data_IF_736630526020
#
_entry.id   IF_736630526020
#
_cell.length_a   1.000
_cell.length_b   1.000
_cell.length_c   1.000
_cell.angle_alpha   90.00
_cell.angle_beta   90.00
_cell.angle_gamma   90.00
#
_symmetry.space_group_name_H-M   'P 1'
#
loop_
_entity.id
_entity.type
_entity.pdbx_description
1 polymer ?
#
# COMPACT_ATOMS: atom_id res chain seq x y z
N UNK A 1 1.45 6.79 -21.62
CA UNK A 1 2.20 7.40 -22.61
C UNK A 1 2.16 8.88 -23.17
N UNK A 2 1.53 8.86 -23.38
CA UNK A 2 1.65 10.46 -24.08
C UNK A 2 1.28 11.56 -23.26
N UNK A 3 0.89 11.50 -22.12
CA UNK A 3 0.50 12.23 -20.91
C UNK A 3 2.18 12.70 -20.34
N UNK A 4 3.11 11.81 -20.53
CA UNK A 4 4.02 11.93 -19.58
C UNK A 4 3.88 11.38 -18.12
N UNK A 5 3.08 10.50 -17.98
CA UNK A 5 2.32 9.74 -16.81
C UNK A 5 2.76 8.47 -16.86
N UNK A 6 3.66 7.95 -15.51
CA UNK A 6 3.43 5.95 -15.33
C UNK A 6 2.07 5.86 -15.30
N UNK A 7 2.16 4.32 -15.79
CA UNK A 7 1.14 3.78 -15.83
C UNK A 7 1.24 2.66 -14.44
N UNK A 8 -0.05 2.18 -14.15
CA UNK A 8 0.09 1.52 -13.08
C UNK A 8 -1.47 0.35 -13.12
N UNK A 9 -1.15 -0.66 -12.97
CA UNK A 9 -2.45 -1.35 -12.88
C UNK A 9 -2.28 -2.63 -12.07
N UNK A 10 -3.72 -3.23 -11.08
CA UNK A 10 -3.96 -4.07 -10.19
C UNK A 10 -5.02 -5.16 -10.98
N UNK A 11 -4.65 -6.35 -11.32
CA UNK A 11 -5.27 -7.36 -12.03
C UNK A 11 -5.77 -8.74 -11.30
N UNK A 12 -5.06 -8.71 -10.42
CA UNK A 12 -4.78 -10.12 -9.56
C UNK A 12 -3.84 -11.06 -9.72
N UNK A 13 -3.93 -11.45 -9.27
CA UNK A 13 -2.86 -13.19 -9.88
C UNK A 13 -2.89 -13.16 -10.70
N UNK A 14 -1.70 -12.81 -11.74
CA UNK A 14 -0.87 -13.28 -12.95
C UNK A 14 -0.75 -14.70 -13.40
N UNK A 15 -1.18 -15.31 -14.77
CA UNK A 15 -0.70 -16.29 -14.97
C UNK A 15 0.18 -16.55 -15.77
N UNK A 16 1.37 -17.56 -15.74
CA UNK A 16 1.91 -17.43 -17.23
C UNK A 16 2.27 -16.51 -18.03
N UNK A 17 3.11 -16.31 -18.88
CA UNK A 17 3.11 -15.40 -19.70
C UNK A 17 2.63 -13.65 -19.84
N UNK A 18 1.43 -13.46 -18.82
CA UNK A 18 0.62 -12.29 -18.83
C UNK A 18 1.65 -11.15 -18.37
N UNK A 19 2.63 -11.25 -17.67
CA UNK A 19 3.40 -10.61 -17.23
C UNK A 19 4.28 -9.78 -17.64
N UNK A 20 4.57 -10.73 -18.95
CA UNK A 20 5.57 -9.96 -20.16
C UNK A 20 4.42 -9.13 -21.32
N UNK A 21 3.30 -10.25 -21.37
CA UNK A 21 1.78 -9.35 -22.10
C UNK A 21 2.02 -7.78 -21.70
N UNK A 22 1.69 -7.74 -20.30
CA UNK A 22 1.71 -6.31 -19.49
C UNK A 22 2.97 -5.45 -20.20
N UNK A 23 4.22 -6.00 -19.57
CA UNK A 23 5.29 -4.95 -20.28
C UNK A 23 5.47 -4.82 -21.30
N UNK A 24 5.31 -5.78 -22.23
CA UNK A 24 5.45 -5.38 -23.23
C UNK A 24 4.24 -4.48 -24.16
N UNK A 25 3.57 -4.36 -23.46
CA UNK A 25 2.26 -2.92 -24.04
C UNK A 25 2.48 -1.59 -22.55
N UNK A 26 3.76 -1.74 -22.39
CA UNK A 26 4.26 -0.50 -21.89
C UNK A 26 3.78 -0.09 -20.28
N UNK A 27 3.29 -1.40 -19.90
CA UNK A 27 2.99 -1.24 -18.19
C UNK A 27 4.23 -0.49 -17.43
N UNK A 28 4.16 0.57 -16.78
CA UNK A 28 5.11 0.31 -15.78
C UNK A 28 4.92 0.17 -14.63
N UNK A 29 4.73 -0.28 -13.80
CA UNK A 29 3.74 -0.53 -12.29
C UNK A 29 2.94 -1.67 -12.30
N UNK A 30 3.50 -2.57 -11.89
CA UNK A 30 2.14 -3.75 -11.41
C UNK A 30 1.68 -3.72 -9.89
N UNK A 31 0.72 -3.59 -9.52
CA UNK A 31 -0.03 -2.99 -8.25
C UNK A 31 -0.64 -4.67 -7.31
N UNK A 32 0.44 -5.47 -6.21
CA UNK A 32 0.02 -6.60 -6.24
C UNK A 32 0.26 -6.72 -5.15
N UNK A 33 -0.34 -6.14 -3.87
CA UNK A 33 -0.33 -6.31 -2.31
C UNK A 33 -0.09 -7.45 -1.60
N UNK A 34 0.29 -7.32 -0.55
CA UNK A 34 0.74 -8.89 0.22
C UNK A 34 -0.34 -8.94 1.23
N UNK A 35 -1.15 -7.98 1.46
CA UNK A 35 -2.23 -7.88 2.38
C UNK A 35 -1.69 -7.49 3.92
N UNK A 36 -1.51 -8.86 4.42
CA UNK A 36 -0.59 -8.32 5.51
C UNK A 36 0.60 -8.95 5.95
N UNK A 37 0.80 -10.23 7.09
CA UNK A 37 1.79 -10.92 7.13
C UNK A 37 1.65 -11.96 7.00
N UNK A 38 2.82 -12.87 6.40
CA UNK A 38 2.53 -14.10 6.23
C UNK A 38 1.94 -15.48 7.33
N UNK A 39 2.20 -15.06 8.38
CA UNK A 39 1.73 -15.61 9.88
C UNK A 39 0.31 -15.51 9.85
N UNK A 40 -0.45 -14.11 9.57
CA UNK A 40 -1.80 -13.83 9.56
C UNK A 40 -2.14 -13.91 8.35
N UNK A 41 -2.30 -13.99 7.39
CA UNK A 41 -2.60 -14.20 6.11
C UNK A 41 -3.66 -15.28 6.02
N UNK A 42 -3.46 -16.62 6.85
CA UNK A 42 -4.63 -17.25 6.76
C UNK A 42 -5.59 -17.21 7.67
N UNK A 43 -5.94 -16.19 8.27
CA UNK A 43 -6.83 -15.65 9.32
C UNK A 43 -7.93 -14.60 8.59
N UNK A 44 -7.31 -13.81 7.50
CA UNK A 44 -8.54 -13.02 6.87
C UNK A 44 -8.59 -13.43 5.50
N UNK A 45 -7.62 -14.30 4.22
CA UNK A 45 -7.67 -14.89 3.54
C UNK A 45 -7.27 -16.56 2.96
N UNK A 46 -8.94 -16.95 2.83
CA UNK A 46 -8.70 -18.18 2.71
C UNK A 46 -9.03 -18.79 1.34
N UNK A 47 -9.07 -17.84 0.40
CA UNK A 47 -9.46 -18.75 -0.94
C UNK A 47 -7.75 -18.52 -1.97
N UNK A 48 -6.63 -17.81 -0.87
CA UNK A 48 -5.45 -18.26 -2.13
C UNK A 48 -4.20 -18.55 -0.94
N UNK A 49 -3.33 -18.78 -1.53
CA UNK A 49 -2.02 -18.82 -1.06
C UNK A 49 -1.10 -17.89 -0.69
N UNK A 50 -0.22 -17.55 0.28
CA UNK A 50 0.38 -16.35 0.08
C UNK A 50 1.57 -16.67 -0.50
N UNK A 51 2.03 -17.82 -0.92
CA UNK A 51 3.42 -18.07 -1.80
C UNK A 51 2.73 -17.76 -3.42
N UNK A 52 1.28 -17.57 -3.55
CA UNK A 52 0.64 -17.10 -5.01
C UNK A 52 1.26 -15.43 -5.09
N UNK A 53 0.96 -15.07 -4.28
CA UNK A 53 1.64 -13.65 -4.63
C UNK A 53 2.92 -13.31 -4.68
N UNK A 54 3.41 -13.85 -3.71
CA UNK A 54 4.84 -13.70 -4.06
C UNK A 54 5.35 -14.05 -5.38
N UNK A 55 4.43 -15.53 -5.55
CA UNK A 55 5.46 -15.82 -6.96
C UNK A 55 4.52 -14.94 -8.62
N UNK A 56 3.00 -13.91 -8.24
CA UNK A 56 3.19 -12.70 -8.99
C UNK A 56 4.03 -11.89 -8.99
N UNK A 57 4.36 -11.22 -7.57
CA UNK A 57 5.71 -10.43 -7.69
C UNK A 57 7.18 -10.72 -8.41
N UNK A 58 7.52 -12.04 -8.45
CA UNK A 58 8.54 -12.44 -9.09
C UNK A 58 8.38 -12.56 -10.65
N UNK A 59 7.14 -13.06 -11.16
CA UNK A 59 6.89 -12.96 -12.49
C UNK A 59 6.62 -11.33 -12.61
N UNK A 60 6.34 -10.52 -12.19
CA UNK A 60 6.32 -9.03 -12.35
C UNK A 60 7.76 -8.28 -12.55
N UNK A 61 8.43 -8.72 -11.60
CA UNK A 61 10.16 -8.26 -11.49
C UNK A 61 10.94 -8.99 -12.66
N UNK A 62 10.13 -10.51 -12.67
CA UNK A 62 10.94 -11.22 -14.14
C UNK A 62 10.97 -10.36 -15.61
N UNK A 63 9.47 -9.85 -15.41
CA UNK A 63 9.15 -9.06 -16.76
C UNK A 63 9.55 -7.76 -17.26
N UNK A 64 10.44 -7.25 -16.00
CA UNK A 64 11.18 -5.96 -15.74
C UNK A 64 10.05 -4.54 -15.16
N UNK A 65 9.05 -5.19 -14.86
CA UNK A 65 8.40 -4.15 -14.49
C UNK A 65 8.90 -3.60 -12.96
N UNK A 66 8.24 -2.26 -12.50
CA UNK A 66 8.32 -1.98 -11.44
C UNK A 66 6.93 -2.55 -10.33
N UNK A 67 7.30 -2.89 -9.40
CA UNK A 67 6.39 -3.39 -7.99
C UNK A 67 5.65 -1.97 -7.02
N UNK A 68 4.19 -1.98 -7.02
CA UNK A 68 3.74 -1.30 -6.27
C UNK A 68 2.83 -2.56 -5.29
N UNK A 69 3.58 -2.49 -3.64
CA UNK A 69 2.80 -3.77 -3.15
C UNK A 69 3.66 -3.26 -1.90
N UNK A 70 2.34 -3.29 -0.87
CA UNK A 70 2.42 -3.32 0.35
C UNK A 70 1.18 -3.80 1.39
N UNK A 71 0.41 -3.51 2.36
CA UNK A 71 -0.99 -4.48 3.01
C UNK A 71 -1.84 -3.06 3.43
N UNK A 72 -2.62 -3.77 4.35
CA UNK A 72 -3.66 -3.43 5.39
C UNK A 72 -3.17 -3.41 6.50
N UNK A 73 -3.73 -2.69 7.35
CA UNK A 73 -3.55 -2.31 8.69
C UNK A 73 -4.53 -2.49 9.53
N UNK A 74 -4.81 -3.03 11.05
CA UNK A 74 -6.07 -2.83 11.62
C UNK A 74 -6.82 -3.74 11.77
N UNK A 75 -6.83 -4.77 10.88
CA UNK A 75 -7.50 -6.08 10.81
C UNK A 75 -7.54 -7.51 11.39
N UNK A 76 -6.89 -6.72 13.24
CA UNK A 76 -7.37 -7.29 14.12
C UNK A 76 -5.46 -8.43 14.82
N UNK A 77 -4.79 -7.67 13.53
CA UNK A 77 -3.08 -8.43 13.42
C UNK A 77 -2.44 -7.83 14.73
N UNK A 78 -1.44 -8.43 15.31
CA UNK A 78 -0.98 -7.95 16.26
C UNK A 78 0.32 -7.27 15.97
N UNK A 79 1.27 -6.25 16.50
CA UNK A 79 2.56 -5.39 16.08
C UNK A 79 3.18 -6.65 15.98
N UNK A 80 3.50 -7.70 16.11
CA UNK A 80 4.48 -8.54 15.59
C UNK A 80 4.10 -8.99 13.97
N UNK A 81 2.89 -9.37 14.20
CA UNK A 81 2.23 -9.68 12.44
C UNK A 81 2.66 -8.40 11.95
N UNK A 82 2.31 -7.25 11.91
CA UNK A 82 2.45 -5.70 11.33
C UNK A 82 4.12 -5.63 10.76
N UNK A 83 5.07 -5.81 12.45
CA UNK A 83 6.66 -5.76 11.73
C UNK A 83 6.80 -6.60 10.73
N UNK A 84 6.06 -7.69 10.95
CA UNK A 84 6.23 -9.32 9.71
C UNK A 84 6.04 -8.62 8.24
N UNK A 85 4.82 -8.20 7.94
CA UNK A 85 4.22 -7.13 6.96
C UNK A 85 5.90 -6.71 6.22
N UNK A 86 6.18 -5.89 6.76
CA UNK A 86 7.21 -4.66 6.64
C UNK A 86 8.58 -5.61 6.61
N UNK A 87 9.11 -6.70 7.63
CA UNK A 87 9.93 -7.54 7.31
C UNK A 87 9.71 -8.26 5.67
N UNK A 88 9.19 -8.81 5.70
CA UNK A 88 8.47 -9.54 3.95
C UNK A 88 8.76 -8.45 3.03
N UNK A 89 8.14 -7.40 3.48
CA UNK A 89 8.05 -6.27 1.97
C UNK A 89 9.88 -5.95 1.33
N UNK A 90 10.62 -5.54 2.74
CA UNK A 90 11.99 -5.15 2.58
C UNK A 90 12.64 -5.91 2.37
N UNK A 91 12.44 -7.58 2.26
CA UNK A 91 13.54 -8.38 1.94
C UNK A 91 13.19 -9.51 0.45
N UNK A 92 12.15 -8.41 -0.02
CA UNK A 92 11.92 -8.42 -1.66
C UNK A 92 13.44 -7.94 -2.05
N UNK A 93 13.65 -8.53 -3.13
CA UNK A 93 14.81 -7.99 -4.14
C UNK A 93 15.03 -7.90 -5.46
N UNK A 94 14.60 -6.66 -5.90
CA UNK A 94 14.42 -4.99 -5.00
C UNK A 94 13.03 -5.31 -4.26
N UNK A 95 13.34 -4.80 -3.21
CA UNK A 95 12.40 -4.17 -2.22
C UNK A 95 11.40 -3.54 -2.90
N UNK A 96 9.86 -3.34 -3.28
CA UNK A 96 8.86 -2.82 -3.84
C UNK A 96 9.36 -1.34 -3.86
N UNK A 97 9.21 -0.47 -5.01
CA UNK A 97 9.19 1.04 -5.56
C UNK A 97 8.01 1.74 -4.76
N UNK A 98 7.39 1.46 -4.80
CA UNK A 98 5.92 2.00 -4.08
C UNK A 98 5.26 0.92 -3.20
N UNK A 99 5.01 1.55 -1.79
CA UNK A 99 4.70 0.54 -0.85
C UNK A 99 3.28 1.38 -0.31
N UNK A 100 2.22 0.74 -0.54
CA UNK A 100 0.89 1.79 -0.14
C UNK A 100 0.93 1.16 1.30
N UNK A 101 0.30 1.73 2.56
CA UNK A 101 0.19 1.45 3.67
C UNK A 101 -1.47 1.72 3.83
N UNK A 102 -2.45 0.49 4.19
CA UNK A 102 -3.60 0.73 4.01
C UNK A 102 -4.39 0.69 5.33
N UNK A 103 -4.83 1.77 5.86
CA UNK A 103 -6.01 1.47 7.22
C UNK A 103 -7.03 0.74 6.93
N UNK A 104 -7.39 0.09 7.32
CA UNK A 104 -8.53 -0.84 7.09
C UNK A 104 -10.21 0.48 7.67
N UNK A 105 -10.69 -0.05 6.14
CA UNK A 105 -12.06 0.85 6.49
C UNK A 105 -13.07 -0.02 6.87
N UNK A 106 -13.53 -0.42 7.97
CA UNK A 106 -14.85 -0.62 8.18
C UNK A 106 -16.08 -1.00 7.49
N UNK A 107 -16.50 -1.74 6.82
CA UNK A 107 -17.50 -1.78 5.79
C UNK A 107 -18.57 -2.79 6.40
N UNK A 108 -19.76 -2.36 6.42
CA UNK A 108 -21.03 -2.97 7.68
C UNK A 108 -21.60 -4.11 6.66
N UNK A 109 -21.38 -5.48 6.93
CA UNK A 109 -21.94 -6.35 6.53
C UNK A 109 -20.50 -7.22 6.60
N UNK A 110 -19.53 -6.51 6.33
CA UNK A 110 -18.01 -7.26 6.23
C UNK A 110 -17.48 -8.34 6.90
N UNK A 111 -16.69 -9.43 7.26
CA UNK A 111 -16.20 -10.16 8.12
C UNK A 111 -15.36 -9.20 9.16
N UNK A 112 -14.83 -8.40 8.75
CA UNK A 112 -13.61 -7.41 9.37
C UNK A 112 -14.56 -6.41 10.05
N UNK A 113 -16.17 -6.09 9.85
CA UNK A 113 -16.81 -5.02 10.44
C UNK A 113 -16.95 -5.65 12.16
N UNK A 114 -16.31 -4.10 12.62
CA UNK A 114 -16.62 -4.44 14.19
C UNK A 114 -15.37 -4.89 14.95
N UNK A 115 -13.87 -4.97 13.88
CA UNK A 115 -13.17 -5.01 14.36
C UNK A 115 -12.31 -3.65 15.42
N UNK A 116 -11.81 -4.21 16.33
CA UNK A 116 -11.06 -3.20 17.38
C UNK A 116 -9.95 -2.38 16.35
N UNK A 117 -10.43 -0.58 16.23
CA UNK A 117 -9.78 -0.07 15.83
C UNK A 117 -8.14 0.59 15.86
N UNK A 118 -7.60 -0.07 14.94
CA UNK A 118 -6.09 0.34 15.12
C UNK A 118 -5.58 2.03 15.82
N UNK A 119 -4.84 1.67 17.15
CA UNK A 119 -4.19 3.42 17.32
C UNK A 119 -3.53 3.90 16.37
N UNK A 120 -3.85 5.06 16.14
CA UNK A 120 -3.08 5.78 15.50
C UNK A 120 -1.36 6.00 15.42
N UNK A 121 -0.93 5.79 16.69
CA UNK A 121 -0.06 5.53 17.02
C UNK A 121 1.18 4.19 16.37
N UNK A 122 0.50 3.10 16.06
CA UNK A 122 0.75 1.88 15.91
C UNK A 122 0.61 2.05 14.25
N UNK A 123 -0.27 3.01 13.58
CA UNK A 123 -0.38 3.15 12.24
C UNK A 123 0.75 4.45 11.90
N UNK A 124 1.05 5.10 12.87
CA UNK A 124 1.78 5.89 12.27
C UNK A 124 3.69 5.29 12.35
N UNK A 125 4.16 4.47 13.73
CA UNK A 125 4.78 3.30 13.83
C UNK A 125 5.44 2.94 12.65
N UNK A 126 4.23 2.47 12.01
CA UNK A 126 4.34 0.78 10.53
C UNK A 126 4.76 1.83 9.36
N UNK A 127 4.51 3.30 9.27
CA UNK A 127 5.03 4.07 8.23
C UNK A 127 6.49 4.00 8.52
N UNK A 128 7.04 4.41 9.75
CA UNK A 128 8.55 4.82 10.37
C UNK A 128 9.12 3.63 10.16
N UNK A 129 8.30 2.59 10.13
CA UNK A 129 9.15 0.96 10.04
C UNK A 129 9.31 1.01 8.47
N UNK A 130 8.56 1.42 7.54
CA UNK A 130 8.94 1.19 6.22
C UNK A 130 9.62 2.02 5.70
N UNK A 131 9.43 3.28 6.44
CA UNK A 131 10.39 4.45 5.88
C UNK A 131 11.87 3.91 6.32
N UNK A 132 12.08 3.05 7.19
CA UNK A 132 13.70 2.80 7.91
C UNK A 132 14.26 1.69 6.70
N UNK A 133 13.07 0.75 6.71
CA UNK A 133 13.56 -0.24 5.89
C UNK A 133 13.71 -0.40 4.67
N UNK A 134 12.81 0.73 3.79
CA UNK A 134 12.43 0.92 2.55
C UNK A 134 13.26 1.79 2.22
N UNK A 135 14.20 3.09 2.00
CA UNK A 135 14.82 3.99 2.59
C UNK A 135 14.30 5.01 1.12
N UNK A 136 14.78 4.13 0.01
CA UNK A 136 14.26 4.75 -1.46
C UNK A 136 12.30 4.04 -1.49
N UNK A 137 12.25 3.19 -1.14
CA UNK A 137 10.64 3.37 -1.64
C UNK A 137 9.67 4.74 -1.63
N UNK A 138 8.64 4.95 -2.34
CA UNK A 138 7.59 5.23 -2.01
C UNK A 138 6.50 4.91 -0.94
N UNK A 139 6.68 5.23 0.07
CA UNK A 139 5.61 4.91 1.19
C UNK A 139 4.75 5.57 1.04
N UNK A 140 3.72 5.58 1.00
CA UNK A 140 2.47 5.63 0.60
C UNK A 140 1.07 5.41 1.77
N UNK A 141 0.23 6.96 1.79
CA UNK A 141 -0.54 6.72 2.69
C UNK A 141 -1.81 6.47 1.56
N UNK A 142 -2.45 5.32 1.96
CA UNK A 142 -3.22 4.76 0.74
C UNK A 142 -4.93 5.21 1.93
N UNK A 143 -5.44 4.06 1.44
CA UNK A 143 -7.02 3.98 1.86
C UNK A 143 -7.11 3.99 3.53
N UNK A 144 -7.89 4.56 4.11
CA UNK A 144 -8.69 4.91 5.52
C UNK A 144 -7.82 6.87 5.60
N UNK A 145 -7.89 7.23 4.65
CA UNK A 145 -7.07 8.50 4.91
C UNK A 145 -8.29 9.28 5.31
N UNK A 146 -9.53 9.46 4.99
CA UNK A 146 -10.71 9.86 5.31
C UNK A 146 -11.04 10.28 6.52
N UNK A 147 -10.63 8.99 7.44
CA UNK A 147 -11.09 8.48 8.84
C UNK A 147 -9.67 9.65 9.45
N UNK A 148 -9.18 9.50 9.10
CA UNK A 148 -7.46 9.86 9.75
C UNK A 148 -7.69 11.48 9.80
N UNK A 149 -7.37 11.75 11.36
CA UNK A 149 -7.28 13.78 11.33
C UNK A 149 -6.18 13.77 10.83
N UNK A 150 -6.05 15.24 10.78
CA UNK A 150 -4.98 15.99 9.90
C UNK A 150 -3.95 16.16 10.34
N UNK A 151 -3.75 15.96 11.78
CA UNK A 151 -2.24 15.61 12.69
C UNK A 151 -2.08 14.45 12.64
N UNK A 152 -3.20 12.92 12.42
CA UNK A 152 -2.20 11.87 12.17
C UNK A 152 -1.81 11.95 10.80
N UNK A 153 -2.72 12.34 9.91
CA UNK A 153 -1.35 12.13 8.62
C UNK A 153 -0.24 13.00 8.06
N UNK A 154 -0.07 14.60 8.81
CA UNK A 154 0.51 14.92 9.35
C UNK A 154 2.06 14.45 9.64
N UNK A 155 1.87 13.39 10.87
CA UNK A 155 2.94 12.69 11.65
C UNK A 155 3.32 11.81 11.05
N UNK A 156 2.48 11.02 10.12
CA UNK A 156 2.96 10.44 8.95
C UNK A 156 3.87 10.36 8.20
N UNK A 157 3.44 11.88 7.52
CA UNK A 157 4.50 12.26 6.64
C UNK A 157 5.58 12.50 7.44
N UNK A 158 6.15 13.40 8.79
CA UNK A 158 7.16 13.34 9.71
C UNK A 158 7.39 12.26 9.64
N UNK A 159 6.99 10.87 9.73
CA UNK A 159 7.75 9.73 9.82
C UNK A 159 8.05 9.32 8.64
N UNK A 160 7.89 9.35 7.90
CA UNK A 160 8.36 9.18 6.59
C UNK A 160 7.76 8.97 5.43
N UNK A 161 6.18 9.20 5.74
CA UNK A 161 5.61 8.72 3.94
C UNK A 161 5.93 9.67 3.57
N UNK A 162 5.67 9.64 1.92
CA UNK A 162 6.26 10.96 1.18
C UNK A 162 5.58 10.36 -0.26
N UNK A 163 3.83 9.83 -0.51
CA UNK A 163 3.13 9.71 -1.08
C UNK A 163 2.11 9.85 -0.70
N UNK A 164 0.92 9.70 -1.45
CA UNK A 164 -0.48 9.75 -1.33
C UNK A 164 -1.12 9.27 -2.58
N UNK A 165 -2.42 8.52 -2.65
CA UNK A 165 -2.74 8.70 -4.07
C UNK A 165 -4.00 9.88 -3.95
N UNK A 166 -3.79 10.50 -4.95
CA UNK A 166 -4.19 11.70 -5.82
C UNK A 166 -5.56 10.98 -6.42
N UNK A 167 -6.64 11.92 -6.11
CA UNK A 167 -7.95 11.32 -6.92
C UNK A 167 -9.45 11.32 -6.07
N UNK A 168 -10.08 11.60 -6.50
CA UNK A 168 -11.67 11.32 -5.83
C UNK A 168 -12.12 10.22 -5.12
N UNK A 169 -11.80 9.32 -5.66
CA UNK A 169 -12.02 7.86 -5.02
C UNK A 169 -10.69 7.21 -5.47
N UNK A 170 -10.61 6.03 -4.22
CA UNK A 170 -10.02 4.16 -4.51
C UNK A 170 -10.66 3.51 -4.64
N UNK A 171 -10.73 2.61 -5.37
CA UNK A 171 -11.59 1.30 -5.75
C UNK A 171 -13.06 1.26 -5.23
N UNK A 172 -13.29 1.34 -3.90
CA UNK A 172 -14.23 0.99 -3.28
C UNK A 172 -14.31 2.07 -1.88
N UNK A 173 -13.63 2.98 -1.70
CA UNK A 173 -13.72 4.30 -0.87
C UNK A 173 -13.57 5.41 -1.09
N UNK A 174 -14.00 5.96 -0.92
CA UNK A 174 -13.18 7.79 -0.62
C UNK A 174 -12.14 8.03 -0.26
N UNK A 175 -11.77 9.43 -0.96
CA UNK A 175 -10.53 9.74 -0.66
C UNK A 175 -10.46 11.01 -0.33
N UNK A 176 -10.13 11.81 0.40
CA UNK A 176 -9.99 13.10 0.60
C UNK A 176 -9.96 13.69 -0.67
N UNK A 177 -10.16 15.01 -0.76
CA UNK A 177 -10.37 16.16 -1.97
C UNK A 177 -9.33 16.43 -2.12
N UNK A 178 -8.83 16.50 -3.53
CA UNK A 178 -7.95 17.24 -3.91
C UNK A 178 -7.41 18.57 -3.26
N UNK A 179 -7.99 19.00 -2.83
CA UNK A 179 -7.76 20.74 -2.53
C UNK A 179 -7.78 20.72 -1.04
N UNK A 180 -8.22 19.26 0.25
CA UNK A 180 -7.83 19.37 1.09
C UNK A 180 -6.46 19.01 1.06
N UNK A 181 -6.29 17.83 -0.27
CA UNK A 181 -4.85 17.71 -0.17
C UNK A 181 -3.61 18.85 0.20
N UNK A 182 -3.91 19.85 -0.97
CA UNK A 182 -2.99 20.91 -1.24
C UNK A 182 -2.89 21.87 -0.07
N UNK A 183 -4.12 21.90 0.94
CA UNK A 183 -4.39 22.46 2.06
C UNK A 183 -3.23 22.25 3.16
N UNK A 184 -3.34 21.04 3.01
CA UNK A 184 -2.68 20.58 4.55
C UNK A 184 -1.04 20.80 4.17
N UNK A 185 -0.78 20.27 2.71
CA UNK A 185 0.75 20.61 2.27
C UNK A 185 0.93 21.41 2.27
N UNK A 186 0.51 22.46 2.10
CA UNK A 186 1.07 24.38 2.21
C UNK A 186 1.25 24.65 3.89
N UNK A 187 0.53 23.85 4.90
CA UNK A 187 0.26 23.86 6.51
C UNK A 187 1.43 23.89 6.65
N UNK A 188 2.33 22.35 5.82
CA UNK A 188 3.15 21.37 6.30
C UNK A 188 4.44 21.53 5.63
N UNK A 189 4.35 23.09 4.89
CA UNK A 189 5.34 23.36 4.12
C UNK A 189 5.70 22.37 2.88
N UNK A 190 5.49 21.58 2.70
CA UNK A 190 5.22 20.31 1.74
C UNK A 190 4.91 20.44 0.10
N UNK A 191 6.06 20.34 -0.85
CA UNK A 191 5.76 20.43 -2.24
C UNK A 191 5.16 19.17 -2.83
N UNK A 192 4.26 18.83 -3.71
CA UNK A 192 4.29 17.82 -4.37
C UNK A 192 4.98 18.15 -5.95
N UNK A 193 6.23 16.92 -6.23
CA UNK A 193 6.98 16.90 -7.34
C UNK A 193 6.12 16.85 -8.48
#
# INVERSE_FOLDING_TARGET
KGLGLETCATLGMLKPGQAEQLSDAGLDYYNHNLDTAPEFYGEVITTRAYQDRLNTLDSVRSAGMHVCCGGIVGMGESRNARAGLIAQLANLNPYPESVPVNKLVQVKGTPLYGTDELDSFEFIRTIAAARITMPKAMVRLSAGRSEMSEEVQALCFLAGANSIFYGDKLLTTGNPEAEQDKIMFRKLGLQSL
#
